data_IF_834637965921
#
_entry.id   IF_834637965921
#
_cell.length_a   1.000
_cell.length_b   1.000
_cell.length_c   1.000
_cell.angle_alpha   90.00
_cell.angle_beta   90.00
_cell.angle_gamma   90.00
#
_symmetry.space_group_name_H-M   'P 1'
#
loop_
_entity.id
_entity.type
_entity.pdbx_description
1 polymer ?
#
# COMPACT_ATOMS: atom_id res chain seq x y z
N UNK A 1 -2.67 19.95 -7.48
CA UNK A 1 -2.90 18.85 -6.78
C UNK A 1 -2.47 17.67 -6.82
N UNK A 2 -1.91 17.07 -5.50
CA UNK A 2 -0.99 15.40 -5.46
C UNK A 2 -1.88 14.00 -5.75
N UNK A 3 -3.14 14.34 -5.80
CA UNK A 3 -4.19 13.32 -6.32
C UNK A 3 -4.22 12.03 -5.32
N UNK A 4 -3.74 11.85 -4.46
CA UNK A 4 -3.79 10.71 -3.65
C UNK A 4 -4.63 10.26 -3.50
N UNK A 5 -5.87 10.82 -2.87
CA UNK A 5 -7.28 10.39 -2.69
C UNK A 5 -8.25 9.76 -3.66
N UNK A 6 -7.97 10.77 -5.25
CA UNK A 6 -8.40 9.63 -5.58
C UNK A 6 -7.83 8.91 -6.37
N UNK A 7 -6.44 8.46 -6.24
CA UNK A 7 -5.77 7.06 -6.71
C UNK A 7 -6.17 5.94 -5.33
N UNK A 8 -6.18 6.29 -4.52
CA UNK A 8 -6.71 5.33 -2.91
C UNK A 8 -8.30 5.17 -3.08
N UNK A 9 -8.63 5.41 -3.68
CA UNK A 9 -10.21 5.64 -4.16
C UNK A 9 -10.54 4.24 -4.80
N UNK A 10 -9.53 4.53 -5.93
CA UNK A 10 -9.55 3.37 -7.22
C UNK A 10 -8.47 2.01 -6.57
N UNK A 11 -7.51 2.28 -6.08
CA UNK A 11 -6.11 1.03 -6.36
C UNK A 11 -6.46 0.11 -5.19
N UNK A 12 -6.92 0.11 -3.88
CA UNK A 12 -7.03 -0.43 -3.15
C UNK A 12 -6.20 -1.32 -2.30
N UNK A 13 -4.69 -1.81 -3.35
CA UNK A 13 -3.90 -2.86 -3.09
C UNK A 13 -3.10 -3.27 -2.19
N UNK A 14 -3.41 -1.90 -0.98
CA UNK A 14 -2.68 -2.13 0.33
C UNK A 14 -3.83 -3.04 1.28
N UNK A 15 -5.25 -2.94 1.14
CA UNK A 15 -6.30 -3.23 1.79
C UNK A 15 -6.59 -4.17 0.76
N UNK A 16 -6.29 -5.18 -0.29
CA UNK A 16 -6.63 -6.07 -0.41
C UNK A 16 -5.47 -6.95 -0.32
N UNK A 17 -4.04 -6.61 -0.41
CA UNK A 17 -2.63 -7.21 0.00
C UNK A 17 -2.82 -7.32 1.55
N UNK A 18 -4.05 -7.06 2.51
CA UNK A 18 -3.71 -6.70 3.84
C UNK A 18 -3.84 -8.56 4.30
N UNK A 19 -3.34 -8.82 5.24
CA UNK A 19 -3.47 -10.87 5.69
C UNK A 19 -4.73 -10.85 6.22
N UNK A 20 -4.66 -9.33 7.24
CA UNK A 20 -5.81 -9.95 8.38
C UNK A 20 -6.75 -8.76 8.53
N UNK A 21 -6.98 -8.52 6.85
CA UNK A 21 -7.90 -7.17 6.56
C UNK A 21 -8.38 -5.89 7.41
N UNK A 22 -7.00 -5.43 8.13
CA UNK A 22 -6.65 -4.42 9.16
C UNK A 22 -7.22 -2.76 8.17
N UNK A 23 -7.00 -2.77 7.46
CA UNK A 23 -7.08 -1.79 6.63
C UNK A 23 -8.67 -1.43 6.12
N UNK A 24 -9.26 -0.68 6.12
CA UNK A 24 -10.67 -0.35 5.71
C UNK A 24 -10.96 -0.55 4.52
N UNK A 25 -12.17 -1.25 3.87
CA UNK A 25 -12.64 -1.67 2.74
C UNK A 25 -13.36 -0.46 2.53
N UNK A 26 -14.08 0.14 1.31
CA UNK A 26 -14.30 1.27 1.04
C UNK A 26 -14.80 2.50 0.96
N UNK A 27 -15.36 3.39 1.35
CA UNK A 27 -15.32 5.15 1.39
C UNK A 27 -14.57 5.59 2.60
N UNK A 28 -13.16 6.44 2.82
CA UNK A 28 -13.43 6.98 4.05
C UNK A 28 -14.21 7.08 4.90
N UNK A 29 -14.17 6.76 6.12
CA UNK A 29 -15.47 7.19 6.92
C UNK A 29 -14.67 8.23 8.53
N UNK A 30 -15.59 8.37 9.63
CA UNK A 30 -15.52 8.17 11.06
C UNK A 30 -15.45 7.58 12.04
N UNK A 31 -15.51 6.46 10.87
CA UNK A 31 -15.74 5.32 11.89
C UNK A 31 -14.02 4.75 12.74
N UNK A 32 -14.43 4.30 13.89
CA UNK A 32 -13.20 4.04 14.94
C UNK A 32 -13.56 2.11 15.47
N UNK A 33 -12.07 1.59 15.28
CA UNK A 33 -12.04 0.14 15.45
C UNK A 33 -11.40 -0.05 16.76
N UNK A 34 -10.72 0.86 17.27
CA UNK A 34 -10.23 0.86 18.88
C UNK A 34 -10.04 2.68 19.29
N UNK A 35 -9.07 2.55 20.59
CA UNK A 35 -8.61 3.69 20.87
C UNK A 35 -7.92 4.39 20.19
N UNK A 36 -7.20 3.75 18.93
CA UNK A 36 -5.83 4.48 18.40
C UNK A 36 -6.19 4.82 17.14
N UNK A 37 -7.96 4.62 17.13
CA UNK A 37 -8.26 5.50 16.46
C UNK A 37 -8.47 7.26 17.00
N UNK A 38 -8.37 8.00 15.97
CA UNK A 38 -8.67 9.49 15.73
C UNK A 38 -9.90 9.86 15.66
N UNK A 39 -10.74 10.62 17.03
CA UNK A 39 -11.90 10.91 16.81
C UNK A 39 -12.37 11.91 15.72
N UNK A 40 -13.34 11.93 14.65
CA UNK A 40 -13.91 13.38 13.50
C UNK A 40 -12.99 13.37 12.99
N UNK A 41 -12.14 12.91 12.39
CA UNK A 41 -11.20 12.51 11.42
C UNK A 41 -11.90 11.67 10.15
N UNK A 42 -12.76 12.49 8.81
CA UNK A 42 -12.95 11.26 8.08
C UNK A 42 -11.56 10.87 7.23
N UNK A 43 -11.35 9.57 7.45
CA UNK A 43 -10.48 8.76 6.80
C UNK A 43 -10.20 6.77 6.89
N UNK A 44 -9.50 6.58 5.56
CA UNK A 44 -9.03 5.15 6.15
C UNK A 44 -8.57 4.89 7.80
N UNK A 45 -9.30 4.42 8.22
CA UNK A 45 -8.92 4.22 9.89
C UNK A 45 -8.34 2.43 9.75
N UNK A 46 -7.50 2.63 10.07
CA UNK A 46 -6.60 0.84 10.41
C UNK A 46 -6.97 -0.17 11.59
N UNK A 47 -7.93 -0.99 12.38
CA UNK A 47 -8.03 -2.31 13.25
C UNK A 47 -6.56 -2.08 13.52
N UNK A 48 -6.10 -1.70 14.17
CA UNK A 48 -4.57 -1.30 14.93
C UNK A 48 -4.67 -2.99 15.82
N UNK A 49 -5.75 -3.46 16.66
CA UNK A 49 -5.43 -4.82 17.07
C UNK A 49 -5.39 -5.48 16.02
N UNK A 50 -6.07 -5.92 15.28
CA UNK A 50 -5.96 -7.25 13.77
C UNK A 50 -4.14 -6.93 13.75
N UNK A 51 -3.72 -5.76 12.66
CA UNK A 51 -2.75 -5.28 12.52
C UNK A 51 -1.54 -5.83 13.48
N UNK A 52 -1.35 -5.50 14.78
CA UNK A 52 -0.89 -5.81 15.79
C UNK A 52 -0.73 -7.20 16.06
N UNK A 53 -1.74 -7.63 16.46
CA UNK A 53 -1.73 -9.14 16.38
C UNK A 53 -1.01 -10.14 15.17
N UNK A 54 -1.03 -9.35 14.05
CA UNK A 54 -0.21 -10.21 13.02
C UNK A 54 1.37 -9.95 13.07
N UNK A 55 1.32 -9.02 13.42
CA UNK A 55 2.93 -8.80 13.73
C UNK A 55 3.36 -9.37 15.33
N UNK A 56 2.71 -9.46 16.01
CA UNK A 56 3.02 -10.43 17.42
C UNK A 56 3.14 -11.69 16.74
N UNK A 57 2.21 -12.33 16.23
CA UNK A 57 2.18 -13.40 15.67
C UNK A 57 3.87 -14.06 14.60
N UNK A 58 3.79 -12.95 13.71
CA UNK A 58 4.91 -13.25 13.20
C UNK A 58 6.17 -13.13 13.79
N UNK A 59 6.48 -12.69 15.03
CA UNK A 59 7.28 -12.33 15.67
C UNK A 59 8.14 -11.12 14.44
N UNK A 60 7.75 -10.74 13.99
CA UNK A 60 8.26 -9.45 13.12
C UNK A 60 7.61 -8.31 12.35
N UNK A 61 7.75 -7.55 11.57
CA UNK A 61 6.90 -6.72 11.46
C UNK A 61 6.32 -7.00 9.88
N UNK A 62 5.81 -6.45 9.57
CA UNK A 62 4.41 -7.42 8.48
C UNK A 62 4.97 -5.97 7.01
N UNK A 63 4.38 -5.31 7.15
CA UNK A 63 4.80 -4.28 6.23
C UNK A 63 4.23 -4.20 4.61
N UNK A 64 3.35 -5.20 4.03
CA UNK A 64 2.97 -5.68 3.32
C UNK A 64 1.94 -4.52 2.40
N UNK A 65 1.17 -3.77 3.27
CA UNK A 65 0.56 -2.65 2.69
C UNK A 65 1.60 -1.60 1.91
N UNK A 66 2.70 -1.83 2.36
CA UNK A 66 3.82 -0.47 1.74
C UNK A 66 4.52 -0.80 0.48
N UNK A 67 4.84 -2.87 0.62
CA UNK A 67 5.30 -3.34 -0.23
C UNK A 67 4.64 -3.21 -1.42
N UNK A 68 3.35 -3.22 -1.37
CA UNK A 68 1.85 -3.72 -2.46
C UNK A 68 1.51 -2.11 -2.84
N UNK A 69 2.09 -1.02 -2.07
CA UNK A 69 1.44 0.08 -2.93
C UNK A 69 2.27 0.80 -4.42
N UNK A 70 1.94 1.32 -5.09
CA UNK A 70 2.33 1.52 -6.11
C UNK A 70 3.10 3.29 -5.79
N UNK A 71 3.17 3.50 -4.75
CA UNK A 71 3.99 5.14 -4.68
C UNK A 71 5.46 4.61 -4.00
N UNK A 72 5.27 3.15 -3.80
CA UNK A 72 6.35 2.62 -3.03
C UNK A 72 7.60 2.16 -4.39
N UNK A 73 8.19 3.34 -4.67
CA UNK A 73 8.94 2.78 -6.19
C UNK A 73 10.41 3.33 -6.00
N UNK A 74 11.69 2.73 -6.50
CA UNK A 74 12.62 3.73 -6.75
C UNK A 74 12.97 4.96 -7.35
N UNK A 75 12.63 6.25 -6.72
CA UNK A 75 12.39 7.58 -8.04
C UNK A 75 13.70 7.63 -8.81
N UNK A 76 14.85 7.21 -8.17
CA UNK A 76 16.37 7.79 -8.82
C UNK A 76 15.69 6.96 -10.64
N UNK A 77 15.31 6.17 -10.88
CA UNK A 77 14.52 6.43 -12.28
C UNK A 77 13.83 7.24 -12.35
N UNK A 78 13.44 7.23 -13.94
CA UNK A 78 12.68 8.71 -14.07
C UNK A 78 11.59 7.90 -14.64
N UNK A 79 11.11 6.86 -14.75
CA UNK A 79 10.10 6.75 -15.53
C UNK A 79 8.83 6.11 -13.57
N UNK A 80 9.36 5.82 -12.35
CA UNK A 80 8.65 5.88 -11.36
C UNK A 80 8.32 7.30 -11.18
N UNK A 81 9.37 8.27 -11.33
CA UNK A 81 8.90 9.46 -11.53
C UNK A 81 7.63 10.27 -11.78
N UNK A 82 7.41 9.90 -13.61
CA UNK A 82 6.36 9.92 -14.16
C UNK A 82 5.18 8.97 -13.72
N UNK A 83 5.74 8.18 -13.59
CA UNK A 83 4.35 6.85 -13.04
C UNK A 83 3.93 7.28 -11.79
N UNK A 84 4.38 8.55 -10.96
CA UNK A 84 4.07 9.17 -9.78
C UNK A 84 3.37 10.41 -9.99
N UNK A 85 2.97 11.36 -11.27
CA UNK A 85 2.94 12.55 -11.81
C UNK A 85 1.51 11.69 -12.20
N UNK A 86 1.45 10.66 -13.30
CA UNK A 86 0.59 9.98 -13.79
C UNK A 86 -0.80 9.75 -13.32
N UNK A 87 0.07 8.77 -11.92
CA UNK A 87 -0.63 8.58 -10.60
C UNK A 87 -1.75 9.81 -10.47
N UNK A 88 -1.61 11.30 -10.15
CA UNK A 88 -2.11 12.37 -9.99
C UNK A 88 -3.40 12.42 -10.91
N UNK A 89 -3.51 11.55 -11.90
CA UNK A 89 -4.43 12.41 -12.75
C UNK A 89 -5.57 11.31 -13.53
N UNK A 90 -6.30 11.81 -14.37
CA UNK A 90 -7.74 10.57 -14.73
C UNK A 90 -7.01 9.13 -15.19
N UNK A 91 -5.78 9.33 -15.84
CA UNK A 91 -5.32 8.26 -15.92
C UNK A 91 -4.72 7.33 -15.46
N UNK A 92 -4.93 7.69 -14.13
CA UNK A 92 -4.64 6.57 -12.91
C UNK A 92 -4.91 5.18 -12.88
N UNK A 93 -6.05 4.58 -13.57
CA UNK A 93 -6.67 3.60 -13.78
C UNK A 93 -5.92 2.67 -15.28
N UNK A 94 -5.06 3.22 -15.89
CA UNK A 94 -4.45 3.04 -16.93
C UNK A 94 -2.98 2.58 -16.22
N UNK A 95 -2.22 3.67 -15.36
CA UNK A 95 -1.25 3.61 -14.75
C UNK A 95 -1.39 2.17 -13.85
N UNK A 96 -2.23 2.08 -12.83
CA UNK A 96 -2.92 1.06 -11.90
C UNK A 96 -2.45 -0.31 -12.99
N UNK A 97 -3.17 -0.72 -13.95
CA UNK A 97 -3.27 -1.55 -14.94
C UNK A 97 -1.68 -1.87 -15.15
N UNK A 98 -0.55 -0.67 -15.50
CA UNK A 98 0.71 -0.94 -16.27
C UNK A 98 1.13 -1.79 -14.64
N UNK A 99 1.00 -1.04 -13.90
CA UNK A 99 1.70 -1.59 -12.16
C UNK A 99 1.31 -2.79 -12.22
N UNK A 100 0.48 -3.51 -12.58
CA UNK A 100 0.12 -4.75 -12.17
C UNK A 100 0.13 -5.62 -12.94
N UNK A 101 0.48 -4.91 -14.70
CA UNK A 101 1.27 -5.75 -15.76
C UNK A 101 2.47 -6.16 -15.89
N UNK A 102 3.11 -5.30 -15.15
CA UNK A 102 4.45 -5.36 -15.12
C UNK A 102 4.82 -5.88 -13.24
N UNK A 103 4.09 -6.52 -12.89
CA UNK A 103 4.23 -7.46 -11.95
C UNK A 103 5.21 -7.01 -10.35
N UNK A 104 4.87 -5.20 -10.19
CA UNK A 104 5.48 -4.43 -9.20
C UNK A 104 4.87 -4.97 -8.00
N UNK A 105 5.84 -4.49 -6.83
CA UNK A 105 4.80 -5.25 -5.83
C UNK A 105 4.60 -6.63 -5.17
N UNK A 106 5.19 -7.70 -6.65
CA UNK A 106 5.03 -8.97 -5.93
C UNK A 106 6.42 -9.49 -4.59
N UNK A 107 5.98 -10.05 -3.78
CA UNK A 107 7.27 -11.03 -2.90
C UNK A 107 8.26 -11.49 -3.33
N UNK A 108 9.07 -11.08 -3.06
CA UNK A 108 10.67 -12.04 -3.71
C UNK A 108 10.92 -13.11 -2.45
N UNK A 109 11.56 -14.23 -3.35
CA UNK A 109 12.01 -14.70 -2.19
C UNK A 109 13.27 -14.75 -0.76
N UNK A 110 13.63 -14.64 -0.22
CA UNK A 110 14.56 -14.09 0.70
C UNK A 110 16.09 -14.31 -0.03
N UNK A 111 16.48 -15.52 -0.43
CA UNK A 111 17.19 -15.91 -0.91
C UNK A 111 17.66 -15.11 -2.62
N UNK A 112 16.57 -14.88 -2.77
CA UNK A 112 16.80 -14.12 -4.15
C UNK A 112 17.51 -12.96 -3.95
N UNK A 113 16.67 -12.78 -2.55
CA UNK A 113 16.96 -10.57 -2.38
C UNK A 113 18.18 -10.96 -1.23
N UNK A 114 18.67 -11.79 -0.43
CA UNK A 114 20.17 -11.97 0.17
C UNK A 114 21.06 -12.13 -1.07
N UNK A 115 20.96 -12.96 -2.08
CA UNK A 115 22.22 -13.33 -3.21
C UNK A 115 22.11 -11.95 -3.25
N UNK A 116 21.49 -10.76 -3.66
CA UNK A 116 22.18 -9.49 -4.53
C UNK A 116 23.39 -9.27 -4.32
N UNK A 117 23.39 -9.28 -3.04
CA UNK A 117 25.16 -8.61 -2.28
C UNK A 117 26.19 -9.43 -2.08
N UNK A 118 26.34 -10.25 -3.32
CA UNK A 118 27.55 -10.66 -3.72
C UNK A 118 28.22 -9.95 -4.38
N UNK A 119 28.49 -8.83 -5.13
CA UNK A 119 29.02 -8.14 -5.50
C UNK A 119 29.56 -7.10 -4.84
#
# INVERSE_FOLDING_TARGET
RFGVKEFCEVCRKCADGCPVKAIAQGEPSTERHNQSNIRGVRKWSVDGEKCFGYWAAQNSDCSICIRVCPYNKDYRKWWARAGRRVAGTPLRRAMLWLDDRLGFGARMKPGAWWGQRKR
#
